data_IF_506721914269
#
_entry.id   IF_506721914269
#
_cell.length_a   1.000
_cell.length_b   1.000
_cell.length_c   1.000
_cell.angle_alpha   90.00
_cell.angle_beta   90.00
_cell.angle_gamma   90.00
#
_symmetry.space_group_name_H-M   'P 1'
#
loop_
_entity.id
_entity.type
_entity.pdbx_description
1 polymer ?
#
# COMPACT_ATOMS: atom_id res chain seq x y z
N UNK A 1 -27.13 -4.07 -38.23
CA UNK A 1 -28.31 -4.85 -37.24
C UNK A 1 -27.89 -4.96 -35.99
N UNK A 2 -29.57 -4.64 -35.43
CA UNK A 2 -30.07 -4.50 -33.85
C UNK A 2 -30.68 -6.04 -34.07
N UNK A 3 -30.54 -6.63 -32.95
CA UNK A 3 -31.28 -7.32 -32.62
C UNK A 3 -31.04 -7.80 -30.96
N UNK A 4 -31.74 -8.03 -30.72
CA UNK A 4 -32.62 -8.11 -28.97
C UNK A 4 -32.28 -8.57 -27.73
N UNK A 5 -32.83 -8.18 -26.79
CA UNK A 5 -32.81 -8.46 -25.70
C UNK A 5 -33.92 -10.00 -25.56
N UNK A 6 -33.80 -10.39 -24.58
CA UNK A 6 -34.32 -10.78 -23.30
C UNK A 6 -33.79 -11.48 -21.78
N UNK A 7 -34.16 -11.32 -20.68
CA UNK A 7 -35.50 -10.64 -19.67
C UNK A 7 -35.42 -11.97 -18.79
N UNK A 8 -35.12 -12.31 -17.64
CA UNK A 8 -35.43 -13.54 -16.55
C UNK A 8 -35.70 -12.48 -15.39
N UNK A 9 -36.62 -11.74 -14.73
CA UNK A 9 -37.58 -12.02 -13.79
C UNK A 9 -36.83 -13.00 -12.02
N UNK A 10 -36.57 -12.27 -11.54
CA UNK A 10 -38.09 -11.85 -10.47
C UNK A 10 -38.45 -12.80 -9.94
N UNK A 11 -38.26 -13.03 -8.60
CA UNK A 11 -38.87 -13.81 -7.04
C UNK A 11 -38.12 -13.53 -5.98
N UNK A 12 -38.84 -12.94 -5.06
CA UNK A 12 -40.06 -12.88 -3.65
C UNK A 12 -40.30 -14.13 -3.18
N UNK A 13 -40.72 -13.68 -1.99
CA UNK A 13 -41.43 -14.74 -0.82
C UNK A 13 -39.99 -15.53 -0.29
N UNK A 14 -40.38 -15.40 1.14
CA UNK A 14 -41.03 -15.18 2.59
C UNK A 14 -40.47 -15.31 3.98
N UNK A 15 -40.74 -14.72 5.23
CA UNK A 15 -41.66 -14.58 5.59
C UNK A 15 -41.28 -15.40 6.86
N UNK A 16 -41.10 -14.38 8.27
CA UNK A 16 -41.84 -14.92 9.24
C UNK A 16 -41.13 -15.73 10.28
N UNK A 17 -41.34 -14.69 11.77
CA UNK A 17 -41.66 -15.83 12.81
C UNK A 17 -39.87 -16.32 14.02
N UNK A 18 -40.48 -15.92 15.58
CA UNK A 18 -39.53 -16.23 15.82
C UNK A 18 -39.58 -15.58 17.54
N UNK A 19 -40.91 -14.92 18.24
CA UNK A 19 -40.88 -14.71 19.39
C UNK A 19 -40.94 -15.94 20.55
N UNK A 20 -39.95 -16.02 21.15
CA UNK A 20 -40.59 -16.21 23.06
C UNK A 20 -39.76 -17.78 22.94
N UNK A 21 -38.82 -17.78 24.25
CA UNK A 21 -38.76 -18.37 25.39
C UNK A 21 -38.03 -18.23 26.24
N UNK A 22 -38.64 -17.64 27.74
CA UNK A 22 -37.76 -17.21 28.79
C UNK A 22 -37.53 -18.60 29.53
N UNK A 23 -36.33 -19.14 29.71
CA UNK A 23 -35.94 -20.16 30.36
C UNK A 23 -34.80 -19.55 31.29
N UNK A 24 -35.33 -19.81 32.27
CA UNK A 24 -34.81 -19.67 33.66
C UNK A 24 -33.65 -20.41 33.72
N UNK A 25 -32.19 -20.39 33.29
CA UNK A 25 -31.07 -21.37 33.92
C UNK A 25 -30.60 -21.11 35.11
N UNK A 26 -31.05 -21.82 35.95
CA UNK A 26 -29.92 -21.89 37.28
C UNK A 26 -28.79 -22.24 37.13
N UNK A 27 -27.89 -20.72 37.60
CA UNK A 27 -26.51 -20.66 37.96
C UNK A 27 -25.88 -21.26 38.86
N UNK A 28 -25.93 -22.86 38.56
CA UNK A 28 -25.10 -23.71 39.44
C UNK A 28 -23.43 -22.91 39.29
N UNK A 29 -23.36 -21.98 40.86
CA UNK A 29 -21.75 -21.12 40.36
C UNK A 29 -20.86 -21.79 40.90
N UNK A 30 -20.03 -22.97 39.44
CA UNK A 30 -18.86 -23.91 39.75
C UNK A 30 -17.87 -22.67 40.15
N UNK A 31 -17.49 -23.15 41.18
CA UNK A 31 -16.04 -22.05 41.69
C UNK A 31 -15.12 -22.28 40.48
N UNK A 32 -14.62 -21.35 39.84
CA UNK A 32 -13.37 -21.22 39.06
C UNK A 32 -12.42 -21.01 39.70
N UNK A 33 -11.75 -22.01 40.09
CA UNK A 33 -10.23 -22.13 40.27
C UNK A 33 -9.61 -21.20 39.25
N UNK A 34 -9.05 -19.59 39.92
CA UNK A 34 -8.69 -18.85 38.96
C UNK A 34 -6.85 -19.60 38.90
N UNK A 35 -6.74 -20.49 38.24
CA UNK A 35 -5.30 -20.88 37.63
C UNK A 35 -4.51 -19.47 37.64
N UNK A 36 -3.60 -18.98 38.24
CA UNK A 36 -2.58 -18.01 37.72
C UNK A 36 -2.33 -18.08 36.31
N UNK A 37 -2.92 -17.11 35.30
CA UNK A 37 -3.13 -17.28 33.70
C UNK A 37 -1.15 -16.76 34.00
N UNK A 38 -0.14 -17.78 33.67
CA UNK A 38 1.13 -17.35 33.33
C UNK A 38 1.09 -16.14 32.56
N UNK A 39 1.56 -15.07 32.44
CA UNK A 39 1.44 -13.86 31.67
C UNK A 39 2.96 -14.40 30.84
N UNK A 40 3.47 -14.90 30.68
CA UNK A 40 4.89 -15.65 30.05
C UNK A 40 4.53 -16.19 28.34
N UNK A 41 3.14 -16.47 28.43
CA UNK A 41 2.79 -16.77 27.25
C UNK A 41 2.71 -16.57 26.09
N UNK A 42 2.87 -14.84 25.98
CA UNK A 42 2.56 -13.86 25.24
C UNK A 42 3.97 -12.98 24.16
N UNK A 43 5.16 -13.33 24.65
CA UNK A 43 6.27 -13.03 23.69
C UNK A 43 6.41 -14.45 22.97
N UNK A 44 5.39 -14.46 21.93
CA UNK A 44 6.12 -14.90 20.51
C UNK A 44 7.53 -13.84 19.86
N UNK A 45 8.30 -14.04 20.47
CA UNK A 45 9.39 -13.87 19.44
C UNK A 45 8.95 -13.09 18.48
N UNK A 46 8.74 -11.91 18.02
CA UNK A 46 9.04 -11.61 16.66
C UNK A 46 10.06 -11.77 15.47
N UNK A 47 9.92 -13.09 14.70
CA UNK A 47 11.07 -13.57 14.16
C UNK A 47 11.27 -12.82 13.08
N UNK A 48 12.55 -12.02 12.78
CA UNK A 48 13.25 -10.85 12.51
C UNK A 48 12.71 -11.31 10.28
N UNK A 49 13.01 -12.71 10.14
CA UNK A 49 12.52 -13.60 9.24
C UNK A 49 11.24 -13.57 8.06
N UNK A 50 10.08 -13.30 9.86
CA UNK A 50 8.82 -13.59 9.33
C UNK A 50 8.28 -12.24 8.25
N UNK A 51 7.95 -12.77 6.94
CA UNK A 51 7.31 -12.16 5.62
C UNK A 51 6.16 -11.67 6.02
N UNK A 52 4.96 -12.39 6.72
CA UNK A 52 3.74 -12.41 6.72
C UNK A 52 3.13 -12.14 7.88
N UNK A 53 2.02 -11.66 7.89
CA UNK A 53 1.30 -11.89 9.28
C UNK A 53 0.53 -13.33 8.99
N UNK A 54 -0.80 -13.10 10.01
CA UNK A 54 -1.27 -14.22 9.85
C UNK A 54 -2.49 -13.85 9.11
N UNK A 55 -3.04 -13.00 8.67
CA UNK A 55 -3.62 -12.40 7.56
C UNK A 55 -3.10 -12.42 5.71
N UNK A 56 -1.80 -12.95 5.87
CA UNK A 56 -1.22 -13.13 4.45
C UNK A 56 -0.94 -11.78 3.91
N UNK A 57 -0.32 -10.46 4.60
CA UNK A 57 -0.30 -9.66 4.25
C UNK A 57 1.36 -9.37 4.59
N UNK A 58 2.49 -8.62 3.59
CA UNK A 58 3.81 -8.44 4.15
C UNK A 58 3.43 -7.15 5.57
N UNK A 59 4.69 -7.67 6.13
CA UNK A 59 5.03 -7.30 7.45
C UNK A 59 6.07 -6.00 7.28
N UNK A 60 6.08 -4.95 7.68
CA UNK A 60 6.60 -3.75 7.30
C UNK A 60 7.86 -3.82 8.12
N UNK A 61 9.24 -3.36 7.48
CA UNK A 61 10.94 -3.67 7.78
C UNK A 61 11.39 -2.80 8.64
N UNK A 62 12.58 -2.50 9.11
CA UNK A 62 13.41 -1.20 9.77
C UNK A 62 13.57 -0.52 8.79
N UNK A 63 13.55 -0.78 7.61
CA UNK A 63 14.03 0.03 6.43
C UNK A 63 13.25 1.30 5.62
N UNK A 64 13.68 2.23 6.16
CA UNK A 64 12.46 3.47 5.61
C UNK A 64 13.08 4.43 4.56
N UNK A 65 12.49 4.42 3.70
CA UNK A 65 12.79 5.80 2.18
C UNK A 65 11.73 6.84 2.78
N UNK A 66 12.16 8.13 2.71
CA UNK A 66 11.53 8.81 2.91
C UNK A 66 10.21 8.89 3.79
N UNK A 67 9.99 7.96 4.97
CA UNK A 67 8.98 8.33 5.13
C UNK A 67 7.93 6.85 5.20
N UNK A 68 8.66 5.96 3.98
CA UNK A 68 7.87 4.89 3.49
C UNK A 68 8.54 3.61 3.65
N UNK A 69 7.92 2.68 5.11
CA UNK A 69 8.25 1.81 5.39
C UNK A 69 8.52 0.82 4.18
N UNK A 70 9.46 -0.08 3.97
CA UNK A 70 9.88 -1.20 2.96
C UNK A 70 9.01 -2.48 3.55
N UNK A 71 8.26 -3.20 2.50
CA UNK A 71 7.96 -4.55 3.30
C UNK A 71 9.55 -5.71 3.83
N UNK A 72 8.81 -6.76 4.82
CA UNK A 72 10.27 -7.00 4.97
C UNK A 72 10.35 -8.09 3.51
N UNK A 73 12.03 -8.93 4.01
CA UNK A 73 12.35 -9.75 2.63
C UNK A 73 12.42 -9.17 1.11
N UNK A 74 13.10 -7.63 1.51
CA UNK A 74 13.22 -6.87 0.30
C UNK A 74 15.25 -6.45 0.01
N UNK A 75 15.80 -6.73 -0.67
CA UNK A 75 17.11 -6.68 -0.38
C UNK A 75 17.77 -5.52 -1.90
N UNK A 76 18.04 -4.53 -1.03
CA UNK A 76 18.64 -3.44 -1.91
C UNK A 76 19.99 -3.56 -2.59
N UNK A 77 19.64 -3.06 -3.76
CA UNK A 77 20.61 -3.44 -5.31
C UNK A 77 21.05 -2.25 -5.45
N UNK A 78 22.32 -1.80 -6.32
CA UNK A 78 22.78 -0.67 -6.33
C UNK A 78 21.95 0.29 -7.88
N UNK A 79 21.60 1.43 -7.11
CA UNK A 79 20.82 1.94 -8.35
C UNK A 79 21.79 2.97 -8.80
N UNK A 80 21.18 3.70 -10.12
CA UNK A 80 21.97 4.78 -10.76
C UNK A 80 21.58 6.34 -10.73
N UNK A 81 22.00 7.39 -10.25
CA UNK A 81 21.54 8.32 -9.92
C UNK A 81 20.74 8.87 -8.19
N UNK A 82 21.14 10.25 -7.65
CA UNK A 82 20.83 10.69 -6.93
C UNK A 82 19.17 10.29 -6.20
N UNK A 83 19.19 9.79 -4.76
CA UNK A 83 17.23 9.75 -4.93
C UNK A 83 16.68 9.15 -5.14
N UNK A 84 17.51 7.62 -5.79
CA UNK A 84 16.87 6.84 -6.51
C UNK A 84 17.02 5.56 -5.59
N UNK A 85 16.37 4.78 -5.26
CA UNK A 85 16.77 3.48 -4.69
C UNK A 85 15.87 2.07 -5.32
N UNK A 86 16.56 1.04 -5.43
CA UNK A 86 16.09 0.06 -6.02
C UNK A 86 16.23 -1.57 -5.07
N UNK A 87 15.36 -2.16 -5.39
CA UNK A 87 14.80 -3.05 -4.28
C UNK A 87 14.27 -4.25 -5.36
N UNK A 88 14.56 -5.52 -4.89
CA UNK A 88 14.18 -6.65 -5.39
C UNK A 88 13.55 -7.21 -3.60
N UNK A 89 12.68 -8.05 -4.39
CA UNK A 89 12.25 -9.55 -3.16
C UNK A 89 11.64 -10.69 -4.38
N UNK A 90 11.76 -11.76 -3.59
CA UNK A 90 11.04 -12.97 -4.34
C UNK A 90 9.42 -12.98 -4.11
N UNK A 91 8.92 -11.98 -3.49
CA UNK A 91 7.67 -11.94 -3.35
C UNK A 91 7.05 -11.25 -4.33
N UNK A 92 5.64 -12.03 -5.01
CA UNK A 92 4.70 -12.04 -5.96
C UNK A 92 4.14 -10.53 -5.86
N UNK A 93 4.24 -10.05 -6.64
CA UNK A 93 3.98 -8.43 -7.38
C UNK A 93 2.39 -8.20 -6.90
N UNK A 94 1.73 -9.03 -6.90
CA UNK A 94 0.16 -8.76 -6.26
C UNK A 94 -0.01 -8.47 -4.90
N UNK A 95 1.05 -9.11 -4.15
CA UNK A 95 1.44 -9.06 -2.98
C UNK A 95 2.21 -7.63 -2.58
N UNK A 96 3.00 -7.69 -3.28
CA UNK A 96 3.58 -6.21 -3.47
C UNK A 96 2.71 -5.11 -3.56
N UNK A 97 1.78 -4.73 -4.49
CA UNK A 97 0.75 -4.28 -4.38
C UNK A 97 0.34 -4.19 -4.00
N UNK A 98 -0.62 -4.62 -3.21
CA UNK A 98 -1.26 -4.68 -1.71
C UNK A 98 -0.62 -3.92 -0.08
N UNK A 99 0.65 -4.08 -0.27
CA UNK A 99 1.37 -3.51 0.53
C UNK A 99 1.29 -2.23 0.64
N UNK A 100 1.75 -1.80 -0.54
CA UNK A 100 2.24 -0.20 -0.85
C UNK A 100 0.76 0.34 -1.53
N UNK A 101 -0.44 -0.27 -1.54
CA UNK A 101 -1.53 0.32 -2.23
C UNK A 101 -2.17 1.27 -0.54
N UNK A 102 -2.46 0.93 0.51
CA UNK A 102 -2.65 1.63 1.38
C UNK A 102 -1.75 2.42 2.55
N UNK A 103 -0.60 2.31 1.46
CA UNK A 103 0.65 2.92 2.73
C UNK A 103 1.15 4.56 1.47
N UNK A 104 0.20 4.41 0.10
CA UNK A 104 0.93 5.56 -0.26
C UNK A 104 -0.84 6.34 -0.63
N UNK A 105 -0.72 7.29 -0.73
CA UNK A 105 -1.19 8.29 -1.17
C UNK A 105 -0.96 8.95 -2.70
N UNK A 106 -1.86 8.69 -3.59
CA UNK A 106 -1.20 9.25 -5.10
C UNK A 106 -2.91 9.24 -5.86
N UNK A 107 -2.66 10.70 -6.33
CA UNK A 107 -3.79 11.08 -7.15
C UNK A 107 -3.72 9.89 -8.72
N UNK A 108 -2.45 9.47 -8.82
CA UNK A 108 -2.20 8.57 -10.29
C UNK A 108 -1.66 7.50 -10.07
N UNK A 109 -2.08 6.56 -10.70
CA UNK A 109 -1.27 5.19 -10.90
C UNK A 109 -1.31 4.85 -12.36
N UNK A 110 -0.10 4.81 -12.53
CA UNK A 110 0.11 3.87 -14.29
C UNK A 110 0.47 2.48 -14.38
N UNK A 111 -0.40 1.87 -14.83
CA UNK A 111 -0.49 0.63 -14.93
C UNK A 111 -0.28 -0.33 -15.99
N UNK A 112 0.86 -1.37 -16.39
CA UNK A 112 1.34 -1.54 -17.35
C UNK A 112 1.30 -3.16 -17.69
N UNK A 113 0.59 -3.98 -17.99
CA UNK A 113 0.03 -5.28 -17.67
C UNK A 113 0.24 -5.60 -16.03
N UNK A 114 1.25 -6.07 -15.36
CA UNK A 114 1.39 -6.18 -13.81
C UNK A 114 2.11 -4.92 -13.02
N UNK A 115 2.74 -4.47 -14.25
CA UNK A 115 3.70 -3.39 -13.46
C UNK A 115 2.87 -2.02 -12.99
N UNK A 116 2.85 -1.43 -12.05
CA UNK A 116 2.67 -0.78 -11.03
C UNK A 116 3.54 0.93 -10.86
N UNK A 117 3.19 2.18 -11.53
CA UNK A 117 4.08 3.21 -10.74
C UNK A 117 3.07 4.36 -9.96
N UNK A 118 2.75 4.34 -8.99
CA UNK A 118 2.71 5.46 -8.23
C UNK A 118 3.26 6.67 -8.09
N UNK A 119 2.32 7.73 -8.80
CA UNK A 119 3.13 8.91 -9.39
C UNK A 119 3.23 9.66 -8.12
N UNK A 120 4.26 10.51 -7.62
CA UNK A 120 4.36 11.54 -7.11
C UNK A 120 3.51 11.38 -5.67
N UNK A 121 3.54 9.92 -5.01
CA UNK A 121 2.94 9.17 -3.95
C UNK A 121 3.74 10.20 -3.04
N UNK A 122 2.83 10.17 -1.63
CA UNK A 122 2.90 10.46 -0.65
C UNK A 122 2.83 9.44 0.56
N UNK A 123 3.84 9.01 1.55
CA UNK A 123 3.47 8.18 2.39
C UNK A 123 2.43 8.85 3.38
N UNK A 124 1.52 7.91 3.89
CA UNK A 124 0.40 8.09 5.01
C UNK A 124 1.18 8.71 6.32
N UNK A 125 1.73 7.74 6.48
CA UNK A 125 2.31 8.15 7.93
C UNK A 125 3.50 8.69 8.66
N UNK A 126 3.76 9.29 7.54
CA UNK A 126 4.79 10.50 7.61
C UNK A 126 4.58 11.68 8.47
N UNK A 127 5.65 11.80 9.78
CA UNK A 127 5.32 13.13 10.51
C UNK A 127 6.76 14.19 10.20
N UNK A 128 6.18 15.18 9.50
CA UNK A 128 7.36 16.11 8.95
C UNK A 128 6.82 16.93 7.51
N UNK A 129 7.87 16.69 7.20
CA UNK A 129 8.03 17.53 6.01
C UNK A 129 7.94 16.41 4.65
N UNK A 130 7.04 16.55 3.76
CA UNK A 130 6.32 16.01 2.63
C UNK A 130 7.22 15.69 1.69
N UNK A 131 8.05 14.59 1.33
CA UNK A 131 8.48 14.38 0.10
C UNK A 131 7.87 13.24 -0.28
N UNK A 132 7.42 13.77 -1.86
CA UNK A 132 6.74 12.90 -2.87
C UNK A 132 7.47 12.08 -3.65
N UNK A 133 7.17 10.58 -3.87
CA UNK A 133 7.71 9.99 -4.19
C UNK A 133 6.93 9.04 -5.50
N UNK A 134 7.73 8.66 -6.67
CA UNK A 134 7.65 8.07 -7.88
C UNK A 134 7.72 6.58 -7.41
N UNK A 135 7.05 5.42 -6.82
CA UNK A 135 7.38 3.63 -6.42
C UNK A 135 6.44 3.08 -7.82
N UNK A 136 7.61 2.42 -8.06
CA UNK A 136 7.68 1.98 -9.26
C UNK A 136 7.94 0.00 -8.61
N UNK A 137 6.99 0.07 -9.40
CA UNK A 137 6.40 -2.05 -9.16
C UNK A 137 6.73 -2.67 -10.39
N UNK A 138 7.53 -3.59 -10.59
CA UNK A 138 8.30 -4.29 -11.91
C UNK A 138 8.19 -5.95 -11.47
N UNK A 139 7.44 -6.72 -12.31
CA UNK A 139 7.82 -8.05 -12.32
C UNK A 139 9.02 -8.49 -13.16
N UNK A 140 9.67 -9.17 -12.31
CA UNK A 140 11.12 -10.03 -12.36
C UNK A 140 10.61 -11.25 -13.40
N UNK A 141 11.70 -11.64 -14.33
CA UNK A 141 11.83 -13.06 -14.67
C UNK A 141 11.66 -13.72 -13.83
N UNK A 142 11.86 -13.73 -13.11
CA UNK A 142 12.44 -14.96 -12.15
C UNK A 142 11.27 -15.46 -11.01
N UNK A 143 10.23 -14.55 -11.11
CA UNK A 143 8.71 -14.81 -9.97
C UNK A 143 8.80 -13.51 -9.66
N UNK A 144 9.94 -12.79 -8.42
CA UNK A 144 10.06 -11.81 -7.84
C UNK A 144 9.11 -10.47 -8.32
N UNK A 145 9.66 -9.56 -7.43
CA UNK A 145 8.95 -8.14 -7.65
C UNK A 145 10.12 -7.19 -7.54
N UNK A 146 10.53 -5.97 -8.58
CA UNK A 146 11.30 -4.94 -8.64
C UNK A 146 11.37 -3.85 -7.72
N UNK A 147 11.53 -3.10 -6.80
CA UNK A 147 10.53 -2.23 -6.19
C UNK A 147 12.03 -1.16 -6.77
N UNK A 148 11.55 0.09 -7.31
CA UNK A 148 12.03 1.25 -7.54
C UNK A 148 11.72 2.58 -6.91
N UNK A 149 12.17 3.19 -6.14
CA UNK A 149 11.64 4.76 -5.43
C UNK A 149 12.44 5.59 -5.59
N UNK A 150 11.69 6.81 -6.37
CA UNK A 150 12.81 8.11 -6.42
C UNK A 150 12.11 9.19 -5.89
N UNK A 151 12.93 10.26 -5.17
CA UNK A 151 12.28 10.90 -4.49
C UNK A 151 12.21 11.68 -5.27
N UNK A 152 11.17 12.83 -5.35
CA UNK A 152 10.79 14.19 -6.07
C UNK A 152 11.57 15.19 -4.77
N UNK A 153 12.44 16.48 -5.85
CA UNK A 153 13.11 17.47 -5.17
C UNK A 153 11.47 18.05 -4.71
N UNK A 154 11.57 18.81 -3.63
CA UNK A 154 10.63 19.72 -3.29
C UNK A 154 10.27 20.24 -3.92
N UNK A 155 8.80 21.07 -3.90
CA UNK A 155 8.44 21.89 -4.97
C UNK A 155 9.22 23.24 -4.43
N UNK A 156 9.63 24.04 -5.35
CA UNK A 156 10.47 25.64 -5.08
C UNK A 156 9.38 26.31 -3.98
N UNK A 157 10.33 26.72 -2.97
CA UNK A 157 9.49 27.29 -2.40
C UNK A 157 8.96 28.76 -2.70
N UNK A 158 9.39 29.58 -3.73
CA UNK A 158 9.44 30.44 -4.39
C UNK A 158 8.67 30.77 -5.94
N UNK A 159 7.45 30.60 -5.60
CA UNK A 159 7.24 30.39 -6.80
C UNK A 159 7.73 31.30 -8.53
N UNK A 160 8.13 31.07 -9.37
CA UNK A 160 8.91 31.84 -10.21
C UNK A 160 8.09 32.61 -10.80
N UNK A 161 8.32 34.30 -10.52
CA UNK A 161 7.71 35.42 -10.77
C UNK A 161 7.25 35.60 -12.17
N UNK A 162 6.24 35.92 -12.29
CA UNK A 162 5.52 35.98 -13.75
C UNK A 162 6.17 36.80 -14.85
N UNK A 163 7.35 37.46 -14.50
CA UNK A 163 8.39 38.07 -15.45
C UNK A 163 9.58 37.56 -15.89
N UNK A 164 9.82 36.59 -14.92
CA UNK A 164 10.61 35.34 -15.38
C UNK A 164 10.44 34.38 -15.97
N UNK A 165 9.16 33.72 -15.94
CA UNK A 165 7.93 32.81 -17.17
C UNK A 165 8.26 33.42 -18.45
N UNK A 166 7.86 34.82 -18.39
CA UNK A 166 7.75 35.43 -19.59
C UNK A 166 9.34 35.71 -20.45
N UNK A 167 10.44 35.83 -19.53
CA UNK A 167 11.78 36.08 -20.17
C UNK A 167 12.34 34.35 -20.46
N UNK A 168 12.00 33.55 -19.69
CA UNK A 168 11.90 32.17 -20.30
C UNK A 168 11.62 31.90 -21.81
N UNK A 169 10.03 32.18 -22.14
CA UNK A 169 9.81 31.77 -22.89
C UNK A 169 9.93 32.44 -23.84
N UNK A 170 10.37 33.61 -23.78
CA UNK A 170 11.09 34.23 -24.93
C UNK A 170 12.06 34.05 -25.91
N UNK A 171 12.99 33.55 -24.39
CA UNK A 171 14.56 33.28 -24.95
C UNK A 171 14.08 31.30 -26.01
N UNK A 172 12.73 30.91 -25.31
CA UNK A 172 13.06 29.76 -26.44
C UNK A 172 12.34 29.47 -27.36
N UNK A 173 11.45 30.67 -27.55
CA UNK A 173 10.92 31.17 -29.08
C UNK A 173 11.79 31.11 -29.50
N UNK A 174 13.00 32.31 -29.14
CA UNK A 174 14.15 33.00 -30.09
C UNK A 174 15.39 31.64 -30.26
N UNK A 175 14.64 30.41 -29.64
CA UNK A 175 16.24 29.04 -29.72
C UNK A 175 15.32 28.80 -31.09
N UNK A 176 13.93 28.56 -31.56
CA UNK A 176 13.54 27.49 -32.08
C UNK A 176 12.76 28.17 -33.81
N UNK A 177 13.36 29.22 -34.20
CA UNK A 177 13.39 30.34 -35.14
C UNK A 177 15.14 30.45 -35.71
#
# INVERSE_FOLDING_TARGET
MRLPSPGVALALLAALGGCGSCGSDEVETVPYETEPVDPSVFDLEDDPNQLYDREGNLLPSETVVAGLALPRGVEERPSQGERRHTYFTEVEMGVVQRYFGPRLMTGEVDRVGSAAVFRAAVPRDVQGGVVRLDVGLYPTPRGGTRIEIHELPPPPQTPISPEELIRRFDEDQRRLD
#
